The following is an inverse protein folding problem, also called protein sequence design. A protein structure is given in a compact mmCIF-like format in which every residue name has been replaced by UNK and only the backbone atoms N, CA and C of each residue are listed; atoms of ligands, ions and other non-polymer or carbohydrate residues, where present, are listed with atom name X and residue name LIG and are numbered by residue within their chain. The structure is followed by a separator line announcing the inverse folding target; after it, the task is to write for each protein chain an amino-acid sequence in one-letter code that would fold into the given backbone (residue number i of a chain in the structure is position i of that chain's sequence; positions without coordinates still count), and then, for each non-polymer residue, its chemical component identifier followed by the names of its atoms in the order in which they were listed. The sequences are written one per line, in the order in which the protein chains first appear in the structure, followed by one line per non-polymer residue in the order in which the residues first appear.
data_IF_394808358230
#
_entry.id   IF_394808358230
#
_cell.length_a   1.000
_cell.length_b   1.000
_cell.length_c   1.000
_cell.angle_alpha   90.00
_cell.angle_beta   90.00
_cell.angle_gamma   90.00
#
_symmetry.space_group_name_H-M   'P 1'
#
loop_
_entity.id
_entity.type
_entity.pdbx_description
1 polymer ?
#
# COMPACT_ATOMS: atom_id res chain seq x y z
N UNK A 1 -31.61 -53.61 70.60
CA UNK A 1 -32.36 -53.54 68.88
C UNK A 1 -31.94 -52.29 68.50
N UNK A 2 -30.55 -52.51 67.72
CA UNK A 2 -30.20 -51.34 67.06
C UNK A 2 -30.27 -51.47 65.30
N UNK A 3 -30.89 -50.01 65.20
CA UNK A 3 -31.15 -49.80 63.75
C UNK A 3 -30.06 -49.67 62.56
N UNK A 4 -29.84 -50.77 61.71
CA UNK A 4 -29.10 -50.61 60.48
C UNK A 4 -28.99 -49.77 59.53
N UNK A 5 -28.44 -49.16 59.20
CA UNK A 5 -28.57 -47.50 58.30
C UNK A 5 -27.63 -48.84 57.46
N UNK A 6 -28.55 -48.70 55.97
CA UNK A 6 -27.50 -48.89 54.87
C UNK A 6 -26.83 -47.47 54.38
N UNK A 7 -25.47 -48.21 53.33
CA UNK A 7 -24.75 -47.32 52.76
C UNK A 7 -24.60 -46.47 51.67
N UNK A 8 -24.75 -45.17 52.14
CA UNK A 8 -24.58 -44.23 50.51
C UNK A 8 -24.03 -44.56 49.71
N UNK A 9 -24.06 -44.55 48.16
CA UNK A 9 -23.87 -45.12 47.08
C UNK A 9 -22.91 -43.73 46.58
N UNK A 10 -21.58 -43.17 46.69
CA UNK A 10 -21.26 -42.43 46.30
C UNK A 10 -21.27 -42.36 44.56
N UNK A 11 -22.06 -41.82 43.41
CA UNK A 11 -21.83 -41.59 42.05
C UNK A 11 -20.84 -41.19 41.71
N UNK A 12 -19.45 -41.46 41.65
CA UNK A 12 -18.69 -40.31 40.98
C UNK A 12 -18.92 -39.77 39.90
N UNK A 13 -19.19 -38.31 39.42
CA UNK A 13 -19.33 -37.67 38.00
C UNK A 13 -18.21 -37.98 37.83
N UNK A 14 -17.56 -38.29 36.22
CA UNK A 14 -17.04 -37.80 35.84
C UNK A 14 -17.06 -36.92 34.67
N UNK A 15 -16.68 -35.13 35.62
CA UNK A 15 -17.08 -34.26 34.44
C UNK A 15 -16.09 -34.11 33.69
N UNK A 16 -16.04 -34.29 32.40
CA UNK A 16 -15.61 -34.07 31.03
C UNK A 16 -15.60 -32.74 31.00
N UNK A 17 -14.00 -32.05 31.17
CA UNK A 17 -13.74 -30.92 31.04
C UNK A 17 -13.66 -30.89 29.17
N UNK A 18 -14.29 -30.12 28.23
CA UNK A 18 -14.84 -30.06 27.51
C UNK A 18 -13.38 -28.69 26.72
N UNK A 19 -12.22 -28.81 26.51
CA UNK A 19 -11.64 -27.78 26.11
C UNK A 19 -11.61 -27.33 24.62
N UNK A 20 -12.60 -26.03 24.92
CA UNK A 20 -12.98 -25.34 23.71
C UNK A 20 -11.57 -24.34 22.80
N UNK A 21 -10.91 -25.13 22.19
CA UNK A 21 -9.84 -24.78 21.18
C UNK A 21 -9.98 -23.27 20.41
N UNK A 22 -10.31 -22.75 20.94
CA UNK A 22 -10.01 -21.45 20.69
C UNK A 22 -9.35 -21.13 19.82
N UNK A 23 -9.70 -21.24 18.16
CA UNK A 23 -9.50 -20.79 16.76
C UNK A 23 -9.55 -19.64 16.78
N UNK A 24 -7.91 -18.74 16.93
CA UNK A 24 -7.67 -17.67 17.05
C UNK A 24 -7.61 -17.64 15.56
N UNK A 25 -8.41 -16.67 15.09
CA UNK A 25 -8.12 -16.46 13.62
C UNK A 25 -6.02 -15.84 13.34
N UNK A 26 -5.31 -16.31 12.80
CA UNK A 26 -3.97 -15.70 12.63
C UNK A 26 -4.67 -14.62 12.26
N UNK A 27 -4.20 -12.84 12.66
CA UNK A 27 -4.23 -11.87 11.92
C UNK A 27 -3.34 -11.94 10.37
N UNK A 28 -4.00 -11.83 9.57
CA UNK A 28 -3.00 -11.96 8.82
C UNK A 28 -2.48 -10.68 8.04
N UNK A 29 -1.07 -10.74 8.29
CA UNK A 29 -0.27 -9.66 7.86
C UNK A 29 -0.89 -8.48 6.97
N UNK A 30 -1.21 -7.08 7.68
CA UNK A 30 -2.08 -6.29 6.48
C UNK A 30 -0.52 -5.70 5.67
N UNK A 31 -0.69 -6.03 4.54
CA UNK A 31 0.27 -5.86 3.36
C UNK A 31 0.10 -4.24 2.90
N UNK A 32 0.96 -3.70 3.13
CA UNK A 32 0.97 -1.99 2.94
C UNK A 32 1.15 -1.44 0.98
N UNK A 33 0.61 -0.44 1.04
CA UNK A 33 0.86 -0.11 -0.69
C UNK A 33 1.61 0.86 -0.17
N UNK A 34 2.80 0.98 -0.80
CA UNK A 34 3.92 1.94 -0.32
C UNK A 34 3.79 2.74 -2.08
N UNK A 35 4.44 4.02 -2.12
CA UNK A 35 4.96 4.94 -3.57
C UNK A 35 6.10 5.12 -3.40
N UNK A 36 7.02 5.42 -4.69
CA UNK A 36 8.08 6.07 -4.56
C UNK A 36 7.50 6.65 -6.01
N UNK A 37 8.41 7.97 -5.47
CA UNK A 37 8.08 9.22 -6.74
C UNK A 37 9.51 9.57 -7.38
N UNK A 38 9.95 9.20 -8.21
CA UNK A 38 11.08 9.51 -9.30
C UNK A 38 11.06 10.59 -9.84
N UNK A 39 9.48 11.50 -10.12
CA UNK A 39 9.76 12.77 -10.99
C UNK A 39 9.36 14.13 -9.98
N UNK A 40 9.67 15.39 -11.00
CA UNK A 40 9.29 16.43 -10.11
C UNK A 40 7.85 17.25 -10.08
N UNK A 41 6.70 16.35 -10.21
CA UNK A 41 5.61 16.35 -10.15
C UNK A 41 5.01 15.24 -8.81
N UNK A 42 4.42 16.28 -7.72
CA UNK A 42 3.50 15.28 -6.89
C UNK A 42 3.19 14.17 -7.34
N UNK A 43 2.65 13.12 -6.64
CA UNK A 43 1.75 12.50 -6.80
C UNK A 43 0.55 12.89 -5.87
N UNK A 44 -0.73 13.09 -5.99
CA UNK A 44 -1.60 13.91 -4.98
C UNK A 44 -2.52 12.38 -4.31
N UNK A 45 -2.48 11.40 -5.21
CA UNK A 45 -3.17 10.34 -4.62
C UNK A 45 -2.72 9.57 -6.00
N UNK A 46 -2.56 7.80 -5.12
CA UNK A 46 -2.57 6.77 -6.14
C UNK A 46 -3.39 5.40 -4.92
N UNK A 47 -4.01 4.71 -6.22
CA UNK A 47 -4.19 3.43 -6.20
C UNK A 47 -3.86 1.95 -6.72
N UNK A 48 -4.00 1.01 -6.01
CA UNK A 48 -3.56 -0.19 -6.61
C UNK A 48 -4.52 -1.62 -6.58
N UNK A 49 -5.38 -1.51 -7.87
CA UNK A 49 -6.51 -2.23 -8.26
C UNK A 49 -7.89 -2.17 -7.35
N UNK A 50 -8.01 -0.43 -7.01
CA UNK A 50 -8.94 0.78 -6.52
C UNK A 50 -8.69 0.40 -5.17
N UNK A 51 -7.82 0.16 -4.52
CA UNK A 51 -7.19 0.40 -3.13
C UNK A 51 -6.60 0.98 -2.97
N UNK A 52 -6.94 2.55 -2.65
CA UNK A 52 -6.13 3.56 -2.35
C UNK A 52 -4.83 3.68 -1.31
N UNK A 53 -3.71 4.01 -1.83
CA UNK A 53 -2.87 4.97 -0.59
C UNK A 53 -3.14 6.44 0.37
N UNK A 54 -2.95 6.43 0.80
CA UNK A 54 -3.63 7.34 2.28
C UNK A 54 -2.49 8.97 1.92
N UNK A 55 -1.43 8.63 1.24
CA UNK A 55 -0.55 10.23 1.48
C UNK A 55 -0.04 10.36 -0.11
N UNK A 56 -0.10 11.86 -0.13
CA UNK A 56 0.65 13.03 -1.09
C UNK A 56 1.92 12.90 -0.82
N UNK A 57 2.60 12.50 -2.22
CA UNK A 57 4.06 12.34 -2.38
C UNK A 57 4.36 13.37 -2.91
N UNK A 58 5.50 13.95 -2.39
CA UNK A 58 6.57 14.86 -3.00
C UNK A 58 6.69 14.61 -3.97
N UNK A 59 7.66 15.54 -5.27
CA UNK A 59 8.80 15.11 -6.04
C UNK A 59 9.74 14.55 -5.37
N UNK A 60 10.54 13.68 -5.90
CA UNK A 60 11.76 12.54 -5.13
C UNK A 60 11.45 12.55 -4.16
N UNK A 61 10.51 11.89 -3.60
CA UNK A 61 10.33 10.96 -2.27
C UNK A 61 9.06 9.86 -2.36
N UNK A 62 9.49 8.77 -1.04
CA UNK A 62 9.06 8.04 -0.81
C UNK A 62 7.93 8.67 0.24
N UNK A 63 6.47 7.43 -0.05
CA UNK A 63 5.23 7.68 1.04
C UNK A 63 4.13 6.89 0.63
N UNK A 64 3.23 6.95 1.08
CA UNK A 64 1.74 6.56 0.57
C UNK A 64 1.73 5.66 2.04
N UNK A 65 1.47 5.33 3.09
CA UNK A 65 1.32 4.26 3.79
C UNK A 65 -0.20 3.70 3.88
N UNK A 66 -0.32 3.17 2.78
CA UNK A 66 -2.05 2.74 2.05
C UNK A 66 -1.94 1.38 2.84
N UNK A 67 -3.31 0.73 3.65
CA UNK A 67 -3.58 -0.61 4.56
C UNK A 67 -3.93 -1.24 3.37
N UNK A 68 -4.09 -2.45 3.28
CA UNK A 68 -4.54 -3.66 3.45
C UNK A 68 -4.57 -3.84 1.71
N UNK A 69 -3.50 -4.08 0.79
CA UNK A 69 -3.35 -4.64 -0.19
C UNK A 69 -2.50 -6.18 0.03
N UNK A 70 -3.44 -7.22 -0.37
CA UNK A 70 -2.36 -8.60 -0.63
C UNK A 70 -2.56 -9.19 -1.92
N UNK A 71 -1.02 -9.21 -2.32
CA UNK A 71 -0.76 -10.02 -3.32
C UNK A 71 -1.41 -11.14 -3.09
N UNK A 72 -2.12 -12.18 -4.47
CA UNK A 72 -1.97 -13.27 -4.61
C UNK A 72 -1.15 -14.37 -3.40
N UNK A 73 -1.44 -15.53 -3.10
CA UNK A 73 -0.15 -16.55 -2.40
C UNK A 73 0.63 -17.11 -3.36
N UNK A 74 -0.04 -17.47 -4.51
CA UNK A 74 1.02 -17.42 -5.65
C UNK A 74 1.26 -16.80 -6.56
N UNK A 75 2.39 -16.71 -7.44
CA UNK A 75 2.93 -15.28 -8.94
C UNK A 75 1.85 -16.77 -10.25
N UNK A 76 1.14 -16.11 -11.16
CA UNK A 76 0.89 -16.72 -12.45
C UNK A 76 1.28 -15.99 -13.13
N UNK A 77 2.00 -16.27 -14.52
CA UNK A 77 2.40 -15.78 -15.89
C UNK A 77 1.44 -14.86 -16.07
N UNK A 78 1.80 -13.43 -16.12
CA UNK A 78 0.78 -12.27 -16.92
C UNK A 78 0.20 -11.95 -15.74
N UNK A 79 0.33 -11.74 -14.46
CA UNK A 79 -0.42 -11.29 -13.67
C UNK A 79 -0.11 -9.47 -13.98
N UNK A 80 -1.28 -9.12 -13.36
CA UNK A 80 -1.02 -7.19 -13.76
C UNK A 80 -1.73 -6.83 -12.66
N UNK A 81 -1.47 -5.81 -12.13
CA UNK A 81 -1.79 -4.96 -11.25
C UNK A 81 -2.76 -3.23 -11.67
N UNK A 82 -3.81 -2.77 -11.48
CA UNK A 82 -4.07 -1.16 -12.03
C UNK A 82 -3.76 -0.39 -11.24
N UNK A 83 -2.62 0.79 -11.71
CA UNK A 83 -2.14 1.67 -10.81
C UNK A 83 -2.84 2.89 -11.58
N UNK A 84 -3.75 3.46 -10.69
CA UNK A 84 -4.81 4.62 -11.10
C UNK A 84 -3.61 6.00 -10.37
N UNK A 85 -3.46 7.00 -10.39
CA UNK A 85 -3.24 7.86 -9.57
C UNK A 85 -3.20 9.36 -9.89
N UNK A 86 -3.01 10.25 -9.58
CA UNK A 86 -3.15 11.94 -9.86
C UNK A 86 -2.09 13.02 -9.86
N UNK A 87 -1.49 13.19 -10.79
CA UNK A 87 -0.56 13.99 -10.98
C UNK A 87 -0.32 15.84 -10.60
N UNK A 88 0.23 16.34 -9.49
CA UNK A 88 0.00 17.98 -9.51
C UNK A 88 1.54 18.45 -9.35
N UNK A 89 1.31 19.83 -8.92
CA UNK A 89 2.28 20.59 -8.84
C UNK A 89 2.91 20.23 -7.37
N UNK A 90 4.13 20.00 -7.39
CA UNK A 90 4.84 19.50 -6.53
C UNK A 90 5.29 20.31 -5.36
N UNK A 91 5.44 21.52 -5.80
CA UNK A 91 5.41 22.82 -5.19
C UNK A 91 4.60 24.00 -4.58
N UNK A 92 4.99 24.80 -3.55
CA UNK A 92 3.95 25.81 -3.09
C UNK A 92 4.32 27.60 -4.15
N UNK A 93 4.96 27.28 -5.19
CA UNK A 93 6.14 28.81 -5.63
C UNK A 93 4.85 29.09 -6.08
N UNK A 94 5.05 30.67 -5.59
CA UNK A 94 3.78 31.70 -6.04
C UNK A 94 2.17 31.99 -5.21
N UNK A 95 2.50 30.84 -4.13
CA UNK A 95 1.50 30.80 -2.89
C UNK A 95 1.66 32.35 -2.32
N UNK A 96 0.01 33.01 -2.52
CA UNK A 96 0.27 34.95 -1.86
C UNK A 96 -0.35 34.79 -0.70
N UNK A 97 -0.37 33.59 0.36
CA UNK A 97 -0.85 33.49 1.49
C UNK A 97 -2.77 33.88 1.14
N UNK A 98 -2.84 34.01 2.72
CA UNK A 98 -4.82 33.43 2.97
C UNK A 98 -5.15 35.37 3.13
N UNK A 99 -4.24 35.90 2.89
CA UNK A 99 -4.74 37.18 3.39
C UNK A 99 -5.54 38.01 2.23
N UNK A 100 -5.11 37.70 1.03
CA UNK A 100 -5.78 37.74 -0.19
C UNK A 100 -6.48 36.88 -0.73
N UNK A 101 -8.09 37.06 -0.51
CA UNK A 101 -8.54 35.48 -1.22
C UNK A 101 -8.75 35.60 -2.36
N UNK A 102 -8.63 36.69 -3.51
CA UNK A 102 -8.95 36.63 -4.66
C UNK A 102 -7.76 35.94 -4.79
N UNK A 103 -6.31 36.45 -4.63
CA UNK A 103 -5.17 36.26 -5.52
C UNK A 103 -5.21 34.33 -5.42
N UNK A 104 -5.43 34.16 -3.66
CA UNK A 104 -5.55 32.53 -3.26
C UNK A 104 -6.28 31.83 -4.27
N UNK A 105 -7.61 31.93 -4.55
CA UNK A 105 -8.45 31.52 -5.68
C UNK A 105 -7.73 31.40 -6.86
N UNK A 106 -7.36 32.56 -7.63
CA UNK A 106 -6.54 32.44 -8.77
C UNK A 106 -5.52 31.56 -8.62
N UNK A 107 -4.41 31.78 -7.38
CA UNK A 107 -3.33 30.30 -7.54
C UNK A 107 -4.01 28.90 -7.38
N UNK A 108 -4.97 28.84 -6.81
CA UNK A 108 -5.60 27.30 -6.48
C UNK A 108 -5.82 27.21 -7.71
N UNK A 109 -6.58 27.58 -8.75
CA UNK A 109 -7.46 27.51 -9.74
C UNK A 109 -6.02 27.11 -11.09
N UNK A 110 -5.01 28.04 -10.62
CA UNK A 110 -3.90 27.24 -11.56
C UNK A 110 -3.52 26.10 -10.81
N UNK A 111 -3.09 26.06 -9.91
CA UNK A 111 -2.49 24.43 -9.26
C UNK A 111 -3.29 23.42 -9.87
N UNK A 112 -4.62 23.62 -9.80
CA UNK A 112 -5.66 22.81 -9.98
C UNK A 112 -5.76 22.16 -11.11
N UNK A 113 -5.42 23.37 -12.46
CA UNK A 113 -5.52 22.67 -13.63
C UNK A 113 -4.38 22.16 -14.08
N UNK A 114 -3.30 21.75 -13.12
CA UNK A 114 -2.07 21.46 -13.74
C UNK A 114 -2.02 19.45 -13.30
N UNK A 115 -3.25 19.81 -12.43
CA UNK A 115 -3.78 18.11 -12.32
C UNK A 115 -3.43 17.16 -13.56
N UNK A 116 -3.38 16.34 -13.83
CA UNK A 116 -3.84 14.97 -14.62
C UNK A 116 -3.81 13.74 -13.38
N UNK A 117 -4.94 12.70 -14.71
CA UNK A 117 -5.37 11.77 -13.98
C UNK A 117 -4.40 11.24 -14.96
N UNK A 118 -4.30 9.80 -14.64
CA UNK A 118 -3.14 8.40 -14.50
C UNK A 118 -3.63 6.94 -14.67
N UNK A 119 -3.94 6.17 -15.73
CA UNK A 119 -4.65 4.58 -15.45
C UNK A 119 -3.45 3.95 -16.08
N UNK A 120 -2.81 2.82 -15.58
CA UNK A 120 -1.95 1.63 -16.28
C UNK A 120 -2.62 0.57 -15.40
N UNK A 121 -2.04 -0.57 -16.77
CA UNK A 121 -2.06 -2.20 -16.29
C UNK A 121 -0.14 -1.95 -16.67
N UNK A 122 0.04 -2.53 -14.83
CA UNK A 122 1.53 -2.74 -14.61
C UNK A 122 1.66 -4.24 -14.66
N UNK A 123 2.50 -4.84 -14.88
CA UNK A 123 2.98 -6.45 -14.83
C UNK A 123 3.63 -6.34 -13.55
N UNK A 124 3.51 -7.33 -12.28
CA UNK A 124 4.23 -7.55 -11.37
C UNK A 124 4.93 -8.77 -11.76
N UNK A 125 6.21 -8.33 -11.05
CA UNK A 125 7.21 -9.30 -11.25
C UNK A 125 7.13 -10.68 -10.67
N UNK A 126 7.57 -11.56 -11.20
CA UNK A 126 8.08 -12.68 -10.81
C UNK A 126 8.31 -12.80 -9.02
N UNK A 127 7.36 -13.20 -8.38
CA UNK A 127 7.74 -13.98 -6.71
C UNK A 127 7.92 -15.04 -6.56
N UNK A 128 8.08 -16.21 -6.87
CA UNK A 128 7.49 -17.61 -6.75
C UNK A 128 8.87 -17.50 -5.37
N UNK A 129 8.31 -18.41 -4.75
CA UNK A 129 9.52 -18.63 -3.62
C UNK A 129 9.69 -17.30 -2.90
N UNK A 130 9.67 -16.74 -2.96
CA UNK A 130 9.88 -15.11 -2.00
C UNK A 130 9.06 -15.11 -1.08
N UNK A 131 9.23 -13.92 -0.10
CA UNK A 131 8.20 -13.65 0.99
C UNK A 131 7.76 -12.29 0.11
N UNK A 132 6.46 -11.99 0.70
CA UNK A 132 5.60 -10.63 0.24
C UNK A 132 5.09 -10.09 0.97
N UNK A 133 5.00 -8.83 0.97
CA UNK A 133 5.17 -7.56 1.82
C UNK A 133 4.34 -6.44 1.37
N UNK A 134 3.65 -6.56 0.38
CA UNK A 134 2.82 -5.76 0.02
C UNK A 134 3.14 -5.48 -1.56
N UNK A 135 2.97 -3.76 -1.68
CA UNK A 135 3.25 -3.64 -2.76
C UNK A 135 3.81 -2.31 -3.63
N UNK A 136 4.96 -1.95 -3.78
CA UNK A 136 5.56 -0.95 -4.00
C UNK A 136 5.16 -0.06 -5.79
N UNK A 137 5.05 0.91 -5.61
CA UNK A 137 4.76 1.70 -6.84
C UNK A 137 5.57 2.66 -6.91
N UNK A 138 6.64 2.11 -8.37
CA UNK A 138 7.73 3.89 -8.66
C UNK A 138 7.05 4.22 -9.78
N UNK A 139 6.68 5.58 -9.06
CA UNK A 139 6.32 6.57 -10.65
C UNK A 139 7.46 7.13 -11.33
N UNK A 140 7.73 7.00 -12.34
CA UNK A 140 8.40 7.28 -12.94
C UNK A 140 8.28 8.42 -14.27
N UNK A 141 9.09 9.22 -15.06
CA UNK A 141 9.19 10.02 -15.92
C UNK A 141 8.16 9.14 -16.81
N UNK A 142 8.02 10.37 -17.64
CA UNK A 142 6.78 10.18 -18.82
C UNK A 142 5.66 8.87 -18.41
N UNK A 143 5.14 9.26 -17.44
CA UNK A 143 4.01 8.25 -16.73
C UNK A 143 3.85 6.96 -16.89
N UNK A 144 5.36 6.79 -16.78
CA UNK A 144 5.93 5.12 -16.58
C UNK A 144 5.72 4.40 -15.21
N UNK A 145 5.42 3.59 -14.87
CA UNK A 145 4.88 2.75 -13.36
C UNK A 145 5.34 1.41 -13.33
N UNK A 146 6.54 1.46 -12.32
CA UNK A 146 7.07 -0.21 -12.05
C UNK A 146 6.34 -0.36 -10.48
N UNK A 147 6.27 -1.94 -10.13
CA UNK A 147 5.71 -2.24 -8.97
C UNK A 147 6.74 -3.72 -8.55
N UNK A 148 6.61 -3.73 -7.55
CA UNK A 148 7.73 -4.79 -7.01
C UNK A 148 6.80 -5.27 -5.30
N UNK A 149 6.80 -6.41 -4.86
CA UNK A 149 6.10 -6.75 -3.79
C UNK A 149 7.53 -7.65 -2.63
N UNK A 150 8.38 -6.69 -3.32
CA UNK A 150 9.67 -6.78 -2.38
C UNK A 150 9.40 -6.44 -0.84
N UNK A 151 10.07 -7.38 0.31
CA UNK A 151 10.13 -7.03 1.93
C UNK A 151 10.79 -6.34 1.89
N UNK A 152 12.53 -6.08 1.20
CA UNK A 152 13.47 -5.13 1.37
C UNK A 152 12.85 -3.54 1.34
N UNK A 153 13.51 -3.01 1.93
CA UNK A 153 12.96 -1.44 1.49
C UNK A 153 13.70 -0.77 0.62
N UNK A 154 13.61 -0.17 0.05
CA UNK A 154 13.95 0.61 -1.08
C UNK A 154 15.40 1.52 -0.80
N UNK A 155 16.29 1.53 -1.84
CA UNK A 155 17.66 2.11 -1.54
C UNK A 155 18.89 0.39 -1.10
N UNK A 156 18.00 -0.31 -0.61
CA UNK A 156 18.93 -1.43 0.01
C UNK A 156 19.80 -2.39 -1.23
N UNK A 157 20.32 -3.21 -0.93
CA UNK A 157 21.30 -4.16 -1.93
C UNK A 157 19.96 -4.91 -2.27
N UNK A 158 19.32 -5.61 -1.60
CA UNK A 158 18.46 -6.63 -1.65
C UNK A 158 17.11 -6.38 -2.53
N UNK A 159 16.95 -5.17 -2.62
CA UNK A 159 15.36 -4.01 -3.37
C UNK A 159 15.99 -4.43 -4.84
N UNK A 160 14.75 -4.84 -5.70
CA UNK A 160 14.80 -5.46 -6.68
C UNK A 160 14.85 -4.00 -8.07
N UNK A 161 14.49 -3.06 -7.39
CA UNK A 161 14.38 -1.91 -8.22
C UNK A 161 15.55 -0.86 -8.07
N UNK A 162 16.35 -0.81 -8.91
CA UNK A 162 17.65 0.33 -8.66
C UNK A 162 17.80 1.51 -9.03
N UNK A 163 16.81 2.19 -9.33
CA UNK A 163 16.15 3.31 -10.26
C UNK A 163 16.94 4.10 -8.99
N UNK A 164 17.76 5.23 -9.18
CA UNK A 164 17.50 6.48 -8.07
C UNK A 164 16.80 6.83 -7.99
N UNK A 165 16.69 7.78 -6.70
CA UNK A 165 15.37 8.10 -6.52
C UNK A 165 14.86 9.53 -7.30
N UNK A 166 15.80 10.62 -7.51
CA UNK A 166 15.81 11.64 -8.68
C UNK A 166 16.09 11.33 -10.32
N UNK A 167 15.46 11.00 -10.96
CA UNK A 167 15.71 10.98 -12.46
C UNK A 167 15.40 12.42 -12.99
N UNK A 168 16.31 12.36 -13.81
CA UNK A 168 15.83 13.74 -14.82
C UNK A 168 15.09 13.38 -15.88
N UNK A 169 14.00 14.49 -15.98
CA UNK A 169 12.75 14.48 -17.10
C UNK A 169 13.92 14.35 -18.29
N UNK A 170 13.28 13.37 -19.06
CA UNK A 170 13.26 13.64 -20.62
C UNK A 170 12.98 14.46 -21.33
N UNK A 171 13.96 15.60 -21.82
CA UNK A 171 13.22 15.99 -23.40
C UNK A 171 11.93 15.88 -24.29
N UNK A 172 11.74 14.39 -24.43
CA UNK A 172 10.38 13.76 -24.92
C UNK A 172 10.01 12.77 -24.31
N UNK A 173 9.01 12.41 -24.41
CA UNK A 173 8.50 10.79 -23.75
C UNK A 173 8.04 10.37 -25.41
N UNK A 174 9.18 8.90 -25.11
CA UNK A 174 8.76 7.65 -26.49
C UNK A 174 7.31 7.28 -25.96
N UNK A 175 6.17 7.29 -27.14
CA UNK A 175 5.24 7.00 -27.00
C UNK A 175 5.16 5.31 -27.19
#
# INVERSE_FOLDING_TARGET
MPELIPPTSFVAGLGGLLASLLLVPAAQATSTIYGINHTHWAINHFSVDGRSAIDIIGPYQGGGGGCCYAPPKQWTPGMTVRVDWETGVGTSAGFPGFENWAKYLEWKANINAQKRQHSKLVAVPDYTGQKVCGISVHFLPCDQVQVTTSCYPYGTPQYPIKTPLQLPEPMSCQS
#
